data_IF_002060635632
#
_entry.id   IF_002060635632
#
_cell.length_a   1.000
_cell.length_b   1.000
_cell.length_c   1.000
_cell.angle_alpha   90.00
_cell.angle_beta   90.00
_cell.angle_gamma   90.00
#
_symmetry.space_group_name_H-M   'P 1'
#
loop_
_entity.id
_entity.type
_entity.pdbx_description
1 polymer ?
#
# COMPACT_ATOMS: atom_id res chain seq x y z
N UNK A 1 -1.91 17.11 -7.80
CA UNK A 1 -2.36 18.45 -7.48
C UNK A 1 -3.34 18.54 -6.20
N UNK A 2 -4.71 18.65 -6.52
CA UNK A 2 -5.42 18.43 -5.76
C UNK A 2 -5.55 17.49 -4.33
N UNK A 3 -5.55 16.07 -4.25
CA UNK A 3 -5.04 15.95 -3.01
C UNK A 3 -4.20 16.47 -2.35
N UNK A 4 -2.84 16.61 -2.73
CA UNK A 4 -1.75 17.36 -2.02
C UNK A 4 -2.47 18.23 -1.48
N UNK A 5 -3.61 19.26 -2.01
CA UNK A 5 -4.20 20.37 -1.78
C UNK A 5 -4.98 20.26 -0.57
N UNK A 6 -5.42 19.25 -0.71
CA UNK A 6 -6.88 18.59 0.39
C UNK A 6 -6.12 18.44 1.53
N UNK A 7 -4.75 17.39 1.78
CA UNK A 7 -4.10 17.64 2.89
C UNK A 7 -3.23 18.43 3.24
N UNK A 8 -3.18 19.49 2.94
CA UNK A 8 -2.62 21.04 3.73
C UNK A 8 -3.15 21.65 3.86
N UNK A 9 -4.61 21.45 3.12
CA UNK A 9 -5.96 22.15 4.23
C UNK A 9 -6.64 21.78 5.21
N UNK A 10 -6.27 20.02 5.86
CA UNK A 10 -6.66 19.06 6.33
C UNK A 10 -5.88 19.69 7.20
N UNK A 11 -4.41 19.50 7.28
CA UNK A 11 -3.36 19.91 7.84
C UNK A 11 -3.59 20.98 8.98
N UNK A 12 -3.68 22.40 8.01
CA UNK A 12 -3.92 23.46 8.57
C UNK A 12 -5.37 23.46 9.81
N UNK A 13 -6.50 22.83 9.27
CA UNK A 13 -7.57 22.53 10.33
C UNK A 13 -7.09 21.29 11.46
N UNK A 14 -6.23 21.19 11.59
CA UNK A 14 -5.73 19.90 12.68
C UNK A 14 -5.44 20.97 13.35
N UNK A 15 -4.18 22.04 13.24
CA UNK A 15 -3.54 22.82 13.45
C UNK A 15 -4.42 24.15 14.57
N UNK A 16 -5.17 24.34 14.11
CA UNK A 16 -6.33 25.23 14.41
C UNK A 16 -7.21 24.31 15.21
N UNK A 17 -7.75 23.29 15.31
CA UNK A 17 -8.20 22.35 16.07
C UNK A 17 -7.68 22.30 17.39
N UNK A 18 -6.36 21.99 17.29
CA UNK A 18 -5.34 21.96 18.28
C UNK A 18 -5.13 23.30 18.85
N UNK A 19 -4.98 24.05 18.60
CA UNK A 19 -4.66 25.01 19.09
C UNK A 19 -6.48 25.72 20.32
N UNK A 20 -7.56 25.49 19.90
CA UNK A 20 -8.73 25.50 20.17
C UNK A 20 -8.90 24.24 21.25
N UNK A 21 -8.31 22.93 20.95
CA UNK A 21 -8.67 21.88 22.16
C UNK A 21 -7.37 22.42 23.19
N UNK A 22 -6.45 23.66 23.36
CA UNK A 22 -5.67 23.80 23.76
C UNK A 22 -6.00 25.07 24.68
N UNK A 23 -6.81 25.69 24.44
CA UNK A 23 -7.70 26.96 25.04
C UNK A 23 -8.91 26.24 25.95
N UNK A 24 -9.42 25.79 24.95
CA UNK A 24 -10.70 25.15 25.80
C UNK A 24 -10.74 23.86 26.40
N UNK A 25 -9.97 22.97 25.87
CA UNK A 25 -9.82 21.63 27.04
C UNK A 25 -11.35 20.85 27.01
N UNK A 26 -12.04 21.23 26.34
CA UNK A 26 -13.85 20.50 26.14
C UNK A 26 -12.88 19.28 25.59
N UNK A 27 -14.17 18.19 25.82
CA UNK A 27 -14.27 16.86 25.38
C UNK A 27 -14.63 17.03 23.95
N UNK A 28 -15.64 18.07 23.49
CA UNK A 28 -16.01 17.90 21.82
C UNK A 28 -14.27 18.46 21.35
N UNK A 29 -13.74 19.28 21.31
CA UNK A 29 -12.54 19.85 20.85
C UNK A 29 -11.81 18.63 21.06
N UNK A 30 -12.04 18.07 21.94
CA UNK A 30 -10.76 16.80 22.03
C UNK A 30 -11.03 15.56 20.85
N UNK A 31 -12.49 15.19 20.68
CA UNK A 31 -13.09 14.06 20.23
C UNK A 31 -12.93 14.95 18.44
N UNK A 32 -13.28 16.48 18.41
CA UNK A 32 -12.62 16.35 16.93
C UNK A 32 -11.38 16.63 16.17
N UNK A 33 -10.46 16.78 17.11
CA UNK A 33 -9.22 16.67 16.93
C UNK A 33 -9.00 15.34 16.39
N UNK A 34 -9.10 14.07 17.11
CA UNK A 34 -8.89 12.67 16.88
C UNK A 34 -9.53 12.67 15.67
N UNK A 35 -11.07 12.47 15.56
CA UNK A 35 -11.27 12.76 14.12
C UNK A 35 -10.95 12.93 13.05
N UNK A 36 -10.42 14.35 13.16
CA UNK A 36 -9.43 15.06 12.13
C UNK A 36 -8.24 14.26 11.42
N UNK A 37 -7.87 14.35 12.56
CA UNK A 37 -6.29 13.30 12.64
C UNK A 37 -6.57 12.04 11.87
N UNK A 38 -6.85 11.00 12.52
CA UNK A 38 -7.46 10.08 11.86
C UNK A 38 -7.97 10.52 10.50
N UNK A 39 -8.64 11.25 9.59
CA UNK A 39 -9.11 11.34 8.20
C UNK A 39 -7.53 11.69 7.32
N UNK A 40 -6.86 12.75 8.40
CA UNK A 40 -5.31 13.10 7.65
C UNK A 40 -4.66 11.91 7.38
N UNK A 41 -4.37 11.07 8.46
CA UNK A 41 -3.98 9.68 8.54
C UNK A 41 -4.41 8.60 7.29
N UNK A 42 -5.71 8.78 6.95
CA UNK A 42 -6.42 8.17 5.80
C UNK A 42 -5.81 9.34 4.86
N UNK A 43 -5.98 10.12 4.45
CA UNK A 43 -5.70 10.51 3.02
C UNK A 43 -3.95 10.66 2.63
N UNK A 44 -3.25 10.80 3.48
CA UNK A 44 -1.61 10.64 3.45
C UNK A 44 -1.40 9.10 2.92
N UNK A 45 -2.25 8.62 3.47
CA UNK A 45 -1.83 6.39 2.87
C UNK A 45 -2.96 6.13 1.14
N UNK A 46 -3.58 7.10 1.31
CA UNK A 46 -4.53 7.31 0.01
C UNK A 46 -3.42 7.65 -1.14
N UNK A 47 -2.76 8.89 -0.51
CA UNK A 47 -1.68 9.80 -1.59
C UNK A 47 -0.42 9.05 -1.81
N UNK A 48 0.08 8.15 -0.92
CA UNK A 48 1.39 7.47 -1.20
C UNK A 48 0.77 6.11 -2.00
N UNK A 49 -0.41 5.89 -2.03
CA UNK A 49 -0.67 4.50 -2.75
C UNK A 49 -0.64 4.95 -3.73
N UNK A 50 -1.50 6.15 -4.51
CA UNK A 50 -1.51 6.53 -5.77
C UNK A 50 -0.56 7.31 -5.97
N UNK A 51 0.71 7.76 -5.09
CA UNK A 51 2.07 8.18 -5.61
C UNK A 51 3.04 6.86 -6.26
N UNK A 52 2.84 5.86 -6.07
CA UNK A 52 4.06 3.84 -5.94
C UNK A 52 2.77 4.13 -7.29
N UNK A 53 1.32 3.98 -7.35
CA UNK A 53 0.99 3.45 -8.27
C UNK A 53 1.39 4.01 -9.79
N UNK A 54 1.58 5.46 -9.52
CA UNK A 54 1.76 6.50 -10.95
C UNK A 54 2.73 6.56 -11.17
N UNK A 55 3.91 6.31 -10.11
CA UNK A 55 5.33 5.32 -11.02
C UNK A 55 5.32 3.95 -10.82
N UNK A 56 4.67 3.31 -10.98
CA UNK A 56 4.94 1.66 -11.20
C UNK A 56 4.04 2.02 -12.73
N UNK A 57 3.18 2.57 -13.05
CA UNK A 57 3.27 2.53 -14.25
C UNK A 57 3.69 3.41 -15.52
N UNK A 58 4.73 4.34 -14.66
CA UNK A 58 5.49 4.92 -15.63
C UNK A 58 6.50 4.24 -16.18
N UNK A 59 7.16 3.83 -15.36
CA UNK A 59 8.23 2.71 -15.61
C UNK A 59 8.38 1.57 -16.01
N UNK A 60 6.92 0.93 -16.08
CA UNK A 60 6.41 -0.41 -16.78
C UNK A 60 5.60 0.37 -18.00
N UNK A 61 6.06 1.22 -18.43
CA UNK A 61 5.12 1.86 -19.96
C UNK A 61 5.45 1.60 -21.25
N UNK A 62 6.85 0.67 -20.80
CA UNK A 62 7.73 -0.05 -22.23
C UNK A 62 7.92 -1.53 -21.67
N UNK A 63 7.51 -1.91 -21.06
CA UNK A 63 8.06 -3.31 -20.42
C UNK A 63 7.11 -4.22 -20.19
N UNK A 64 7.49 -5.31 -20.79
CA UNK A 64 6.51 -6.38 -20.71
C UNK A 64 6.70 -7.48 -19.58
N UNK A 65 6.14 -7.34 -18.53
CA UNK A 65 6.95 -8.02 -17.30
C UNK A 65 6.11 -9.69 -17.39
N UNK A 66 5.23 -9.61 -18.07
CA UNK A 66 4.55 -10.98 -18.23
C UNK A 66 5.25 -12.21 -18.48
N UNK A 67 6.16 -11.66 -19.90
CA UNK A 67 7.09 -12.86 -20.35
C UNK A 67 7.87 -13.33 -19.39
N UNK A 68 8.73 -12.86 -18.72
CA UNK A 68 9.53 -13.20 -17.21
C UNK A 68 8.91 -13.63 -16.47
N UNK A 69 7.83 -13.03 -15.92
CA UNK A 69 7.57 -13.81 -14.64
C UNK A 69 6.69 -15.13 -15.02
N UNK A 70 6.19 -15.19 -15.95
CA UNK A 70 5.85 -16.89 -16.31
C UNK A 70 6.77 -17.93 -16.61
N UNK A 71 7.74 -17.39 -17.53
CA UNK A 71 8.64 -18.62 -18.14
C UNK A 71 9.87 -18.19 -18.00
N UNK A 72 10.14 -17.57 -16.91
CA UNK A 72 12.02 -17.03 -16.61
C UNK A 72 12.42 -17.07 -15.43
N UNK A 73 11.63 -16.90 -14.32
CA UNK A 73 11.71 -16.56 -13.18
C UNK A 73 11.09 -18.33 -12.50
N UNK A 74 11.51 -18.47 -11.77
CA UNK A 74 11.34 -19.88 -10.80
C UNK A 74 10.79 -19.23 -10.20
N UNK A 75 8.85 -19.77 -9.88
CA UNK A 75 7.97 -18.84 -9.21
C UNK A 75 8.20 -19.55 -7.31
N UNK A 76 8.93 -20.17 -7.26
CA UNK A 76 9.14 -20.55 -5.59
C UNK A 76 10.18 -19.67 -5.27
N UNK A 77 11.07 -18.15 -5.90
CA UNK A 77 10.99 -17.63 -5.19
C UNK A 77 10.11 -16.47 -5.36
N UNK A 78 9.17 -16.17 -5.69
CA UNK A 78 8.03 -15.13 -5.65
C UNK A 78 6.90 -15.82 -4.57
N UNK A 79 7.01 -17.18 -4.57
CA UNK A 79 5.86 -17.80 -3.24
C UNK A 79 7.12 -17.83 -2.21
N UNK A 80 8.22 -18.24 -1.68
CA UNK A 80 8.88 -17.56 -0.92
C UNK A 80 8.96 -16.41 -0.23
N UNK A 81 9.22 -15.00 -1.01
CA UNK A 81 8.86 -13.66 -0.60
C UNK A 81 7.64 -13.69 -0.16
N UNK A 82 6.62 -13.99 -0.09
CA UNK A 82 5.37 -13.79 -0.10
C UNK A 82 5.19 -14.33 1.18
N UNK A 83 5.54 -15.27 1.32
CA UNK A 83 5.34 -16.36 2.78
C UNK A 83 6.09 -15.44 3.88
N UNK A 84 7.40 -14.93 3.25
CA UNK A 84 8.25 -14.68 4.12
C UNK A 84 7.69 -12.67 4.96
N UNK A 85 7.15 -12.63 3.94
CA UNK A 85 6.45 -10.64 4.39
C UNK A 85 5.34 -11.05 4.33
N UNK A 86 4.57 -12.08 4.61
CA UNK A 86 3.03 -11.81 5.13
C UNK A 86 2.08 -11.53 3.43
N UNK A 87 2.50 -11.60 2.80
CA UNK A 87 1.96 -10.81 0.98
C UNK A 87 1.43 -11.61 0.49
N UNK A 88 -0.23 -11.34 0.33
CA UNK A 88 -1.10 -12.83 -0.08
C UNK A 88 -0.56 -12.90 -1.53
N UNK A 89 -0.62 -13.95 -2.17
CA UNK A 89 -0.36 -14.43 -3.15
C UNK A 89 -1.23 -14.02 -4.34
N UNK A 90 -2.35 -13.82 -3.95
CA UNK A 90 -3.54 -13.12 -4.78
C UNK A 90 -3.01 -11.74 -5.78
N UNK A 91 -1.76 -11.05 -4.78
CA UNK A 91 -1.70 -9.78 -5.16
C UNK A 91 -0.51 -9.99 -6.19
N UNK A 92 -0.10 -11.22 -6.49
CA UNK A 92 1.19 -11.28 -7.30
C UNK A 92 0.81 -12.30 -8.44
N UNK A 93 0.36 -13.46 -8.37
CA UNK A 93 -0.36 -14.38 -9.53
C UNK A 93 -1.51 -14.06 -9.17
N UNK A 94 -2.07 -14.10 -10.30
CA UNK A 94 -3.97 -14.51 -10.83
C UNK A 94 -4.22 -15.77 -10.84
N UNK A 95 -5.57 -16.06 -10.62
CA UNK A 95 -6.33 -17.46 -10.44
C UNK A 95 -5.04 -18.43 -11.44
N UNK A 96 -4.95 -18.27 -12.64
CA UNK A 96 -4.95 -18.87 -13.87
C UNK A 96 -3.26 -19.30 -13.83
N UNK A 97 -2.16 -18.12 -13.32
CA UNK A 97 -1.32 -18.57 -12.94
C UNK A 97 -0.86 -19.33 -11.62
N UNK A 98 -2.16 -18.90 -10.34
CA UNK A 98 -1.41 -20.06 -9.19
C UNK A 98 -1.72 -21.11 -9.41
N UNK A 99 -2.91 -21.79 -10.39
CA UNK A 99 -2.82 -22.90 -10.55
C UNK A 99 -1.93 -23.74 -11.39
N UNK A 100 -1.06 -23.10 -12.58
CA UNK A 100 0.45 -22.97 -12.94
C UNK A 100 0.94 -23.58 -12.28
N UNK A 101 1.49 -22.12 -10.94
CA UNK A 101 2.58 -22.61 -10.31
C UNK A 101 1.91 -23.49 -9.09
N UNK A 102 0.95 -24.38 -8.96
CA UNK A 102 0.55 -25.18 -7.80
C UNK A 102 1.56 -25.70 -7.08
N UNK A 103 2.42 -26.47 -7.84
CA UNK A 103 3.67 -27.42 -7.17
C UNK A 103 4.68 -26.42 -6.30
N UNK A 104 4.85 -25.21 -6.71
CA UNK A 104 5.60 -24.28 -6.65
C UNK A 104 5.18 -23.39 -5.04
N UNK A 105 3.76 -23.66 -5.26
CA UNK A 105 2.90 -22.61 -3.83
C UNK A 105 3.30 -24.03 -2.95
N UNK A 106 2.86 -25.05 -3.39
CA UNK A 106 2.46 -26.09 -2.02
C UNK A 106 4.38 -26.71 -1.26
N UNK A 107 5.16 -26.82 -2.23
CA UNK A 107 6.84 -27.34 -1.81
C UNK A 107 7.36 -26.25 -1.48
N UNK A 108 7.18 -24.61 -1.66
CA UNK A 108 8.28 -23.72 -1.47
C UNK A 108 7.91 -23.23 0.28
N UNK A 109 8.91 -23.22 0.89
CA UNK A 109 8.59 -22.74 2.44
C UNK A 109 9.71 -20.76 2.10
N UNK A 110 9.67 -20.10 3.19
CA UNK A 110 9.96 -18.91 3.39
C UNK A 110 11.44 -18.81 3.12
N UNK A 111 11.93 -19.73 3.25
CA UNK A 111 13.47 -19.89 3.34
C UNK A 111 14.36 -20.29 1.70
N UNK A 112 13.22 -20.41 0.90
CA UNK A 112 13.87 -21.11 -0.70
C UNK A 112 15.02 -20.22 -1.03
N UNK A 113 16.16 -20.97 -1.27
CA UNK A 113 17.20 -20.61 -2.33
C UNK A 113 17.28 -20.70 -3.50
N UNK A 114 17.15 -20.09 -4.98
CA UNK A 114 17.48 -20.48 -5.86
C UNK A 114 18.93 -20.40 -6.25
#
# INVERSE_FOLDING_TARGET
>A
DSKKAEIKQVKKEIKDIKADFKREKSVRTKTLYEKKKKTLARLEEQLTKQEVQATDKDENKEIALGTSKLNYLDPRISVAWCKKYGVPLEKVYNKTQRDKFRWAIDMATEHFKF
#
